data_IF_626080482546
#
_entry.id   IF_626080482546
#
_cell.length_a   1.000
_cell.length_b   1.000
_cell.length_c   1.000
_cell.angle_alpha   90.00
_cell.angle_beta   90.00
_cell.angle_gamma   90.00
#
_symmetry.space_group_name_H-M   'P 1'
#
loop_
_entity.id
_entity.type
_entity.pdbx_description
1 polymer ?
#
# COMPACT_ATOMS: atom_id res chain seq x y z
N UNK A 1 -5.74 -7.39 12.86
CA UNK A 1 -5.95 -6.05 13.66
C UNK A 1 -6.00 -4.64 13.06
N UNK A 2 -6.89 -3.80 12.82
CA UNK A 2 -7.10 -2.78 11.78
C UNK A 2 -6.39 -1.49 12.90
N UNK A 3 -6.83 -1.17 13.72
CA UNK A 3 -5.76 -0.31 14.50
C UNK A 3 -4.79 -0.43 14.67
N UNK A 4 -4.54 -1.09 15.01
CA UNK A 4 -2.76 -1.55 15.71
C UNK A 4 -2.04 -1.45 13.79
N UNK A 5 -2.34 -2.17 13.10
CA UNK A 5 -1.63 -2.37 11.99
C UNK A 5 -1.83 -0.52 11.67
N UNK A 6 -2.66 0.44 11.64
CA UNK A 6 -2.70 1.61 11.08
C UNK A 6 -1.65 2.17 12.03
N UNK A 7 -1.90 1.98 13.55
CA UNK A 7 -0.83 3.13 14.37
C UNK A 7 0.51 2.59 14.18
N UNK A 8 1.15 1.24 13.44
CA UNK A 8 1.88 0.96 13.21
C UNK A 8 2.75 1.80 12.08
N UNK A 9 2.31 1.99 11.02
CA UNK A 9 2.04 2.52 9.89
C UNK A 9 2.44 3.69 10.33
N UNK A 10 1.99 4.21 10.99
CA UNK A 10 1.56 6.09 11.15
C UNK A 10 2.83 6.49 12.53
N UNK A 11 3.28 5.48 13.05
CA UNK A 11 4.46 6.04 14.10
C UNK A 11 5.77 6.30 13.21
N UNK A 12 6.13 5.53 12.22
CA UNK A 12 7.38 6.48 11.89
C UNK A 12 6.87 8.01 11.03
N UNK A 13 5.70 7.48 10.45
CA UNK A 13 5.38 8.92 9.71
C UNK A 13 4.95 10.44 10.70
N UNK A 14 4.61 10.02 11.89
CA UNK A 14 4.67 11.08 12.89
C UNK A 14 6.00 11.75 13.25
N UNK A 15 6.86 10.21 13.67
CA UNK A 15 7.94 10.72 14.29
C UNK A 15 8.78 11.81 13.28
N UNK A 16 9.05 11.30 11.93
CA UNK A 16 9.29 12.06 10.78
C UNK A 16 8.75 13.80 11.41
N UNK A 17 7.80 14.26 10.99
CA UNK A 17 6.99 15.41 10.86
C UNK A 17 7.56 15.95 11.93
N UNK A 18 7.62 15.07 13.50
CA UNK A 18 8.42 16.42 14.36
C UNK A 18 9.88 16.26 14.22
N UNK A 19 10.29 15.77 13.20
CA UNK A 19 11.82 15.96 12.92
C UNK A 19 12.53 14.59 13.98
N UNK A 20 11.97 14.19 14.60
CA UNK A 20 12.63 12.72 14.47
C UNK A 20 13.14 11.21 13.43
N UNK A 21 13.88 10.60 13.79
CA UNK A 21 13.84 9.56 13.03
C UNK A 21 13.44 8.91 12.84
N UNK A 22 12.68 7.85 11.99
CA UNK A 22 11.38 7.04 11.89
C UNK A 22 11.82 5.78 12.78
N UNK A 23 12.72 5.34 12.69
CA UNK A 23 12.94 3.97 13.06
C UNK A 23 13.74 4.66 15.15
N UNK A 24 13.75 5.64 15.79
CA UNK A 24 14.31 6.12 16.78
C UNK A 24 13.57 5.29 17.53
N UNK A 25 12.36 4.98 17.62
CA UNK A 25 12.00 4.83 19.08
C UNK A 25 11.35 3.30 18.49
N UNK A 26 11.17 2.13 19.62
CA UNK A 26 10.47 0.98 19.40
C UNK A 26 9.38 1.06 18.71
N UNK A 27 8.68 -0.05 17.94
CA UNK A 27 7.20 -0.42 17.27
C UNK A 27 6.61 -0.79 18.40
N UNK A 28 6.35 -0.79 19.35
CA UNK A 28 5.41 -1.09 20.45
C UNK A 28 5.17 0.21 21.13
N UNK A 29 5.87 1.63 20.69
CA UNK A 29 5.08 2.31 21.29
C UNK A 29 4.31 3.18 19.72
N UNK A 30 4.21 2.53 18.89
CA UNK A 30 2.54 2.26 18.28
C UNK A 30 0.81 2.92 18.91
N UNK A 31 1.00 2.30 20.39
CA UNK A 31 0.36 2.61 21.25
C UNK A 31 0.16 4.18 21.58
N UNK A 32 1.22 4.75 21.52
CA UNK A 32 1.55 6.25 22.06
C UNK A 32 0.75 7.32 20.29
N UNK A 33 0.96 6.74 19.43
CA UNK A 33 0.10 7.32 18.23
C UNK A 33 -1.65 7.32 18.69
N UNK A 34 -2.02 9.05 18.46
CA UNK A 34 -3.86 9.39 18.91
C UNK A 34 -3.94 10.05 17.47
N UNK A 35 -4.72 9.68 16.98
CA UNK A 35 -5.73 10.00 15.85
C UNK A 35 -7.31 10.02 16.44
N UNK A 36 -7.97 11.41 16.16
CA UNK A 36 -9.11 11.58 17.00
C UNK A 36 -10.01 11.17 15.59
N UNK A 37 -9.89 11.35 14.48
CA UNK A 37 -11.35 11.08 13.23
C UNK A 37 -10.08 10.67 11.75
N UNK A 38 -10.78 9.70 11.49
CA UNK A 38 -10.33 9.36 10.37
C UNK A 38 -11.05 10.22 8.95
N UNK A 39 -10.72 10.92 8.32
CA UNK A 39 -11.08 11.33 7.08
C UNK A 39 -11.30 10.50 5.93
N UNK A 40 -12.22 10.24 5.27
CA UNK A 40 -12.37 9.38 3.67
C UNK A 40 -12.46 9.78 2.37
N UNK A 41 -11.37 9.67 1.82
CA UNK A 41 -11.69 10.36 0.55
C UNK A 41 -12.10 9.38 -0.94
N UNK A 42 -12.38 9.75 -1.63
CA UNK A 42 -13.14 8.58 -2.79
C UNK A 42 -12.05 8.36 -3.81
N UNK A 43 -10.82 9.24 -4.44
CA UNK A 43 -9.80 9.73 -5.22
C UNK A 43 -8.70 10.70 -4.67
N UNK A 44 -7.85 10.04 -5.06
CA UNK A 44 -5.93 10.33 -5.08
C UNK A 44 -5.60 10.18 -6.65
N UNK A 45 -4.72 11.58 -6.57
CA UNK A 45 -4.18 11.42 -7.71
C UNK A 45 -2.62 11.32 -7.60
N UNK A 46 -2.27 10.73 -8.13
CA UNK A 46 -0.42 10.35 -8.60
C UNK A 46 -0.37 10.75 -9.87
N UNK A 47 1.32 11.44 -9.21
CA UNK A 47 2.11 12.03 -10.37
C UNK A 47 3.47 11.61 -10.92
N UNK A 48 2.87 11.20 -11.97
CA UNK A 48 4.75 9.95 -12.24
C UNK A 48 5.24 10.42 -13.86
N UNK A 49 6.05 10.04 -13.48
CA UNK A 49 6.96 10.59 -14.56
C UNK A 49 7.22 9.64 -15.96
N UNK A 50 6.88 10.35 -17.28
CA UNK A 50 6.66 9.12 -18.25
C UNK A 50 8.21 9.06 -19.26
N UNK A 51 8.32 7.91 -19.75
CA UNK A 51 9.07 7.42 -20.33
C UNK A 51 10.40 8.49 -21.09
N UNK A 52 9.77 9.78 -21.70
CA UNK A 52 9.81 10.89 -22.54
C UNK A 52 10.55 11.79 -21.20
N UNK A 53 10.45 12.16 -20.06
CA UNK A 53 10.48 12.63 -18.86
C UNK A 53 9.53 13.79 -18.91
N UNK A 54 8.24 13.70 -19.29
CA UNK A 54 6.79 14.34 -18.80
C UNK A 54 6.72 14.19 -17.34
N UNK A 55 5.67 14.61 -17.33
CA UNK A 55 4.62 14.34 -15.54
C UNK A 55 3.38 14.19 -16.55
N UNK A 56 2.62 13.18 -16.16
CA UNK A 56 1.53 13.04 -16.55
C UNK A 56 0.62 12.19 -14.87
N UNK A 57 -0.57 12.29 -15.12
CA UNK A 57 -1.26 11.82 -13.34
C UNK A 57 -2.12 11.14 -13.49
N UNK A 58 -1.93 9.77 -12.91
CA UNK A 58 -3.10 8.62 -12.55
C UNK A 58 -4.03 9.27 -11.90
N UNK A 59 -5.31 8.82 -11.86
CA UNK A 59 -6.41 9.33 -10.88
C UNK A 59 -6.78 7.43 -10.65
N UNK A 60 -6.48 7.79 -9.30
CA UNK A 60 -7.46 6.43 -8.24
C UNK A 60 -8.43 6.60 -7.57
N UNK A 61 -9.41 5.98 -8.37
CA UNK A 61 -11.03 6.37 -7.55
C UNK A 61 -11.20 4.76 -7.32
N UNK A 62 -11.65 5.13 -5.55
CA UNK A 62 -11.59 3.68 -4.82
C UNK A 62 -12.86 3.00 -4.97
N UNK A 63 -13.93 3.46 -5.43
CA UNK A 63 -15.19 2.80 -5.78
C UNK A 63 -15.42 2.61 -7.30
N UNK A 64 -14.26 2.51 -8.24
CA UNK A 64 -14.17 2.20 -9.68
C UNK A 64 -13.11 0.66 -9.86
N UNK A 65 -12.97 0.19 -11.01
CA UNK A 65 -12.36 -0.61 -11.59
C UNK A 65 -10.40 -0.08 -11.42
N UNK A 66 -10.80 1.21 -11.73
CA UNK A 66 -9.09 1.84 -11.81
C UNK A 66 -8.64 2.65 -10.51
N UNK A 67 -8.49 1.12 -9.30
CA UNK A 67 -8.45 1.26 -8.02
C UNK A 67 -7.08 0.41 -7.34
N UNK A 68 -6.19 -0.04 -8.59
CA UNK A 68 -5.12 -0.89 -8.93
C UNK A 68 -3.49 0.04 -8.85
N UNK A 69 -2.67 -0.15 -7.88
CA UNK A 69 -1.35 0.61 -8.00
C UNK A 69 -0.58 -0.75 -7.58
N UNK A 70 0.57 0.01 -8.04
CA UNK A 70 1.73 -0.53 -7.73
C UNK A 70 2.82 0.31 -7.53
N UNK A 71 3.86 -0.50 -6.99
CA UNK A 71 4.84 0.27 -5.85
C UNK A 71 6.13 -0.78 -5.80
N UNK A 72 7.19 -0.56 -5.14
CA UNK A 72 8.16 -1.00 -5.11
C UNK A 72 8.56 -1.89 -4.55
N UNK A 73 9.09 -3.11 -5.00
CA UNK A 73 9.30 -4.00 -4.25
C UNK A 73 10.66 -3.70 -3.58
N UNK A 74 10.91 -3.60 -2.30
CA UNK A 74 12.46 -3.47 -1.82
C UNK A 74 13.38 -4.87 -1.52
N UNK A 75 12.56 -5.40 -2.03
CA UNK A 75 13.44 -7.04 -1.54
C UNK A 75 13.99 -7.39 -3.26
N UNK A 76 14.04 -6.82 -4.40
CA UNK A 76 14.17 -6.67 -5.62
C UNK A 76 15.34 -6.05 -5.95
N UNK A 77 16.03 -5.37 -4.64
CA UNK A 77 16.84 -4.45 -5.07
C UNK A 77 18.10 -4.90 -4.12
N UNK A 78 19.32 -4.89 -4.32
CA UNK A 78 20.24 -5.02 -3.47
C UNK A 78 20.80 -3.79 -2.84
N UNK A 79 20.67 -4.29 -1.65
CA UNK A 79 21.24 -3.37 -0.74
C UNK A 79 22.95 -2.53 -0.84
N UNK A 80 23.49 -3.62 -1.47
CA UNK A 80 24.96 -3.77 -1.39
C UNK A 80 25.81 -4.11 -2.89
N UNK A 81 26.32 -3.35 -3.94
CA UNK A 81 26.81 -4.04 -4.71
C UNK A 81 27.37 -5.24 -4.81
N UNK A 82 27.57 -5.34 -3.47
CA UNK A 82 28.90 -7.12 -2.86
C UNK A 82 27.95 -7.92 -2.83
N UNK A 83 26.37 -7.81 -2.68
CA UNK A 83 25.33 -8.92 -1.52
C UNK A 83 25.40 -9.71 -2.48
N UNK A 84 25.59 -11.31 -2.36
CA UNK A 84 25.65 -12.70 -2.97
C UNK A 84 24.14 -12.53 -3.31
N UNK A 85 23.45 -12.90 -4.22
CA UNK A 85 21.99 -13.32 -4.41
C UNK A 85 21.86 -14.87 -4.76
N UNK A 86 21.43 -15.59 -3.93
CA UNK A 86 22.10 -17.44 -4.14
C UNK A 86 20.20 -17.89 -4.25
N UNK A 87 19.45 -16.75 -4.60
CA UNK A 87 18.17 -17.34 -5.26
C UNK A 87 17.58 -16.46 -6.54
N UNK A 88 17.20 -15.86 -7.63
CA UNK A 88 16.22 -15.65 -8.55
C UNK A 88 15.63 -14.30 -7.74
N UNK A 89 16.10 -13.22 -7.91
CA UNK A 89 16.00 -11.81 -7.29
C UNK A 89 14.18 -11.77 -7.68
N UNK A 90 13.32 -11.33 -6.62
CA UNK A 90 11.57 -11.43 -6.92
C UNK A 90 11.62 -10.41 -8.11
N UNK A 91 10.38 -10.28 -8.35
CA UNK A 91 10.05 -9.18 -9.43
C UNK A 91 9.58 -7.79 -8.21
N UNK A 92 10.25 -7.05 -9.49
CA UNK A 92 10.44 -5.84 -8.95
C UNK A 92 9.27 -4.73 -8.57
N UNK A 93 8.04 -5.14 -8.67
CA UNK A 93 7.05 -4.17 -8.70
C UNK A 93 6.06 -5.10 -7.45
N UNK A 94 5.30 -4.87 -6.19
CA UNK A 94 4.17 -5.64 -6.05
C UNK A 94 3.19 -4.52 -6.70
N UNK A 95 1.78 -4.97 -6.19
CA UNK A 95 0.75 -4.45 -6.97
C UNK A 95 0.05 -4.51 -5.84
N UNK A 96 -1.29 -3.75 -5.34
CA UNK A 96 -2.45 -3.84 -4.24
C UNK A 96 -3.55 -2.79 -5.11
N UNK A 97 -4.66 -3.36 -4.67
CA UNK A 97 -5.97 -2.87 -5.07
C UNK A 97 -6.45 -1.45 -3.43
N UNK A 98 -6.33 -0.45 -3.66
CA UNK A 98 -6.70 0.65 -3.18
C UNK A 98 -8.38 -0.10 -2.94
N UNK A 99 -8.34 -0.12 -1.27
CA UNK A 99 -9.84 -0.21 -0.73
C UNK A 99 -10.29 0.83 -0.08
N UNK A 100 -9.48 1.88 0.52
CA UNK A 100 -9.66 3.01 1.24
C UNK A 100 -8.41 4.12 0.84
N UNK A 101 -9.24 5.54 0.88
CA UNK A 101 -8.12 6.79 1.05
C UNK A 101 -8.20 7.28 1.98
N UNK A 102 -7.37 7.62 2.96
CA UNK A 102 -7.99 8.35 4.10
C UNK A 102 -6.82 9.60 4.33
N UNK A 103 -7.44 10.29 5.12
CA UNK A 103 -5.90 11.20 6.13
C UNK A 103 -6.63 11.24 7.42
N UNK A 104 -5.43 11.38 8.40
CA UNK A 104 -5.99 11.65 9.68
C UNK A 104 -4.97 12.65 10.45
N UNK A 105 -5.58 13.58 11.60
CA UNK A 105 -4.48 14.59 12.27
C UNK A 105 -4.24 13.75 13.56
N UNK A 106 -2.70 13.00 13.30
CA UNK A 106 -2.02 11.91 14.16
C UNK A 106 -1.01 13.10 14.98
N UNK A 107 -1.19 12.29 16.42
CA UNK A 107 0.03 12.53 17.56
C UNK A 107 0.66 12.40 18.02
N UNK A 108 1.39 12.39 18.52
CA UNK A 108 2.30 11.05 19.35
C UNK A 108 2.23 11.70 20.53
N UNK A 109 1.69 11.04 21.81
CA UNK A 109 1.59 10.85 23.32
C UNK A 109 2.40 10.42 23.96
N UNK A 110 3.47 9.74 23.48
CA UNK A 110 4.56 9.21 24.22
C UNK A 110 6.17 10.43 24.18
N UNK A 111 6.81 9.73 24.99
CA UNK A 111 8.03 10.30 25.68
C UNK A 111 9.30 10.37 24.12
N UNK A 112 9.60 11.53 23.70
CA UNK A 112 10.38 11.20 22.08
C UNK A 112 11.88 10.74 22.90
N UNK A 113 12.72 10.66 22.02
CA UNK A 113 14.45 10.30 22.19
C UNK A 113 14.60 10.99 23.39
N UNK A 114 14.28 12.27 22.91
CA UNK A 114 15.15 13.83 24.41
C UNK A 114 14.47 13.91 24.94
N UNK A 115 13.46 13.17 25.48
CA UNK A 115 12.62 12.82 27.21
C UNK A 115 11.16 13.79 27.13
N UNK A 116 11.93 14.46 25.95
CA UNK A 116 10.85 15.87 25.65
C UNK A 116 9.31 14.80 25.60
N UNK A 117 8.28 15.67 25.38
CA UNK A 117 6.79 15.59 24.90
C UNK A 117 6.34 16.79 23.86
N UNK A 118 5.96 16.60 22.42
CA UNK A 118 5.47 17.47 21.26
C UNK A 118 4.10 16.59 21.12
N UNK A 119 2.60 17.37 21.51
CA UNK A 119 1.47 17.00 21.33
C UNK A 119 1.09 17.07 20.15
N UNK A 120 2.15 18.32 18.73
CA UNK A 120 1.67 18.73 17.99
C UNK A 120 1.18 17.43 16.44
N UNK A 121 -0.29 18.06 16.33
CA UNK A 121 -0.96 17.62 15.06
C UNK A 121 -0.46 17.78 14.05
N UNK A 122 0.21 16.21 13.27
CA UNK A 122 0.41 16.28 11.98
C UNK A 122 -0.76 15.61 11.17
N UNK A 123 -1.33 16.06 10.07
CA UNK A 123 -1.90 15.79 9.06
C UNK A 123 -0.88 14.64 8.39
N UNK A 124 -1.81 13.18 7.87
CA UNK A 124 -0.70 12.70 7.53
C UNK A 124 -2.02 11.56 6.64
N UNK A 125 -1.52 11.62 5.45
CA UNK A 125 -2.59 10.68 4.11
C UNK A 125 -2.13 9.53 4.09
N UNK A 126 -2.71 8.69 3.86
CA UNK A 126 -2.30 6.90 3.90
C UNK A 126 -3.54 6.01 3.18
N UNK A 127 -3.24 5.10 2.49
CA UNK A 127 -3.97 4.67 1.53
C UNK A 127 -4.20 3.05 2.55
N UNK A 128 -5.46 2.92 2.35
CA UNK A 128 -5.91 1.62 2.97
C UNK A 128 -5.64 0.14 1.75
N UNK A 129 -4.74 -0.69 1.45
CA UNK A 129 -5.22 -1.54 0.37
C UNK A 129 -4.83 -2.74 0.65
N UNK A 130 -5.61 -3.20 -0.35
CA UNK A 130 -5.47 -5.24 -0.51
C UNK A 130 -4.69 -5.57 -1.46
N UNK A 131 -3.26 -6.10 -0.97
CA UNK A 131 -2.09 -6.86 -1.88
C UNK A 131 -2.70 -7.63 -3.01
N UNK A 132 -2.12 -7.71 -3.80
CA UNK A 132 -2.07 -9.29 -5.31
C UNK A 132 -0.40 -9.93 -4.33
N UNK A 133 -0.93 -10.81 -5.02
CA UNK A 133 -0.19 -12.07 -5.02
C UNK A 133 0.72 -12.21 -6.98
N UNK A 134 1.76 -12.68 -7.13
CA UNK A 134 1.78 -12.56 -8.32
C UNK A 134 1.62 -14.10 -8.90
N UNK A 135 1.07 -14.62 -9.49
CA UNK A 135 0.91 -15.67 -10.09
C UNK A 135 1.98 -16.08 -11.40
N UNK A 136 3.18 -17.49 -11.14
CA UNK A 136 3.68 -17.09 -11.97
C UNK A 136 3.21 -17.74 -13.30
N UNK A 137 3.76 -17.48 -14.31
CA UNK A 137 3.94 -17.56 -15.96
C UNK A 137 4.90 -19.13 -16.14
N UNK A 138 3.25 -19.82 -16.73
CA UNK A 138 4.09 -21.35 -17.39
C UNK A 138 4.73 -21.23 -18.20
N UNK A 139 4.71 -20.33 -19.12
CA UNK A 139 5.34 -20.06 -20.63
C UNK A 139 5.74 -18.29 -20.76
N UNK A 140 7.05 -18.71 -21.22
CA UNK A 140 8.01 -16.95 -21.72
C UNK A 140 7.10 -16.08 -22.68
N UNK A 141 6.33 -16.56 -23.12
CA UNK A 141 4.65 -15.66 -23.69
C UNK A 141 3.35 -15.53 -23.35
N UNK A 142 3.77 -16.14 -22.04
CA UNK A 142 2.17 -15.45 -20.95
C UNK A 142 2.15 -14.36 -20.33
N UNK A 143 1.07 -13.57 -20.13
CA UNK A 143 1.35 -12.63 -20.07
C UNK A 143 1.27 -12.35 -17.88
N UNK A 144 1.87 -12.25 -17.37
CA UNK A 144 2.48 -12.14 -15.64
C UNK A 144 0.95 -12.13 -15.17
N UNK A 145 0.41 -12.60 -14.31
CA UNK A 145 -0.95 -12.89 -13.50
C UNK A 145 -1.36 -12.27 -12.30
N UNK A 146 -2.04 -12.17 -11.57
CA UNK A 146 -2.35 -11.30 -10.40
C UNK A 146 -3.53 -11.97 -9.79
N UNK A 147 -3.11 -12.24 -8.43
CA UNK A 147 -4.52 -12.78 -7.65
C UNK A 147 -4.61 -11.83 -6.21
N UNK A 148 -5.62 -11.49 -5.70
CA UNK A 148 -6.20 -10.64 -4.78
C UNK A 148 -5.65 -11.99 -3.62
N UNK A 149 -4.41 -11.62 -2.62
CA UNK A 149 -4.43 -12.30 -1.58
C UNK A 149 -5.66 -12.76 -0.68
N UNK A 150 -5.46 -13.83 -0.49
CA UNK A 150 -6.89 -14.81 0.41
C UNK A 150 -6.63 -13.37 2.15
N UNK A 151 -8.12 -13.02 2.77
CA UNK A 151 -7.85 -12.49 3.34
C UNK A 151 -7.62 -12.80 5.00
N UNK A 152 -7.04 -14.39 5.07
CA UNK A 152 -6.50 -14.81 6.26
C UNK A 152 -5.31 -15.09 6.25
N UNK A 153 -4.25 -14.70 5.15
CA UNK A 153 -3.19 -14.42 5.13
C UNK A 153 -3.12 -12.92 5.81
N UNK A 154 -2.04 -12.64 7.19
CA UNK A 154 -1.73 -11.44 7.66
C UNK A 154 -1.19 -10.43 7.01
N UNK A 155 -0.45 -11.00 5.76
CA UNK A 155 0.06 -9.52 4.63
C UNK A 155 -0.87 -9.53 3.76
N UNK A 156 -2.04 -9.88 3.58
CA UNK A 156 -3.39 -9.27 2.69
C UNK A 156 -3.68 -8.35 2.72
N UNK A 157 -3.94 -7.56 3.50
CA UNK A 157 -4.27 -6.15 4.29
C UNK A 157 -3.18 -4.94 4.65
N UNK A 158 -3.09 -4.05 4.14
CA UNK A 158 -2.27 -3.23 4.68
C UNK A 158 -2.33 -1.33 4.27
N UNK A 159 -1.63 -0.72 5.19
CA UNK A 159 -1.47 0.44 5.16
C UNK A 159 -0.21 0.84 3.97
N UNK A 160 -0.20 2.07 3.05
CA UNK A 160 0.31 2.59 2.13
C UNK A 160 0.81 3.92 2.46
N UNK A 161 2.17 4.43 2.23
CA UNK A 161 2.27 5.91 2.08
C UNK A 161 1.68 6.20 0.55
N UNK A 162 1.07 7.33 0.04
CA UNK A 162 1.01 7.67 -1.26
C UNK A 162 2.33 7.73 -1.57
N UNK A 163 3.09 8.52 -1.11
CA UNK A 163 4.30 9.12 -1.91
C UNK A 163 4.79 7.23 -2.32
N UNK A 164 4.65 6.37 -1.71
CA UNK A 164 5.34 4.99 -2.22
C UNK A 164 5.03 4.36 -3.60
N UNK A 165 3.61 5.14 -4.16
CA UNK A 165 3.07 4.39 -4.58
C UNK A 165 3.91 5.05 -6.50
N UNK A 166 4.74 4.39 -7.43
CA UNK A 166 5.24 4.18 -8.55
C UNK A 166 3.89 4.71 -9.31
N UNK A 167 2.83 4.34 -9.46
CA UNK A 167 1.39 4.42 -10.27
C UNK A 167 0.32 3.97 -10.28
N UNK A 168 -0.56 3.97 -11.12
CA UNK A 168 -1.74 3.13 -11.28
C UNK A 168 -2.02 2.17 -12.34
N UNK A 169 -2.38 0.97 -11.90
CA UNK A 169 -2.35 0.16 -13.17
C UNK A 169 -3.62 -0.32 -13.56
N UNK A 170 -3.74 -0.61 -14.68
CA UNK A 170 -4.85 -1.02 -15.20
C UNK A 170 -4.87 -2.74 -15.44
N UNK A 171 -5.76 -3.26 -14.51
CA UNK A 171 -5.87 -4.37 -14.87
C UNK A 171 -6.73 -5.39 -15.34
N UNK A 172 -6.35 -6.62 -16.38
CA UNK A 172 -7.55 -6.77 -16.76
C UNK A 172 -7.88 -8.51 -16.33
N UNK A 173 -9.26 -8.09 -16.48
CA UNK A 173 -9.87 -9.79 -15.39
C UNK A 173 -9.69 -10.66 -16.35
N UNK A 174 -9.15 -11.70 -16.05
CA UNK A 174 -9.67 -13.00 -16.30
C UNK A 174 -10.72 -14.07 -16.34
N UNK A 175 -11.45 -13.39 -17.57
CA UNK A 175 -12.84 -13.72 -17.37
C UNK A 175 -12.97 -15.77 -17.25
N UNK A 176 -12.41 -16.07 -17.73
CA UNK A 176 -12.58 -17.59 -17.78
C UNK A 176 -12.45 -18.06 -16.01
N UNK A 177 -12.13 -17.37 -15.43
CA UNK A 177 -11.76 -18.11 -13.59
C UNK A 177 -13.06 -17.49 -13.27
N UNK A 178 -13.75 -17.28 -13.53
CA UNK A 178 -15.17 -16.18 -12.92
C UNK A 178 -14.76 -15.29 -12.17
N UNK A 179 -15.37 -14.93 -11.11
CA UNK A 179 -15.49 -14.07 -9.98
C UNK A 179 -15.08 -14.31 -8.87
N UNK A 180 -14.17 -14.16 -7.56
CA UNK A 180 -13.96 -14.59 -6.36
C UNK A 180 -15.08 -13.95 -5.29
N UNK A 181 -16.12 -14.50 -5.16
CA UNK A 181 -17.19 -13.53 -4.40
C UNK A 181 -16.65 -13.33 -2.84
N UNK A 182 -15.56 -13.88 -2.47
CA UNK A 182 -14.48 -13.57 -1.26
C UNK A 182 -13.53 -12.89 -0.66
N UNK A 183 -13.10 -12.42 -2.24
CA UNK A 183 -11.73 -11.39 -1.99
C UNK A 183 -11.89 -10.16 -1.10
N UNK A 184 -12.92 -9.36 -1.59
CA UNK A 184 -13.20 -8.47 -0.70
C UNK A 184 -13.73 -8.02 0.82
N UNK A 185 -12.88 -7.61 1.78
CA UNK A 185 -13.22 -6.92 3.15
C UNK A 185 -14.88 -6.93 3.50
N UNK A 186 -15.53 -7.71 3.57
CA UNK A 186 -16.89 -7.33 4.12
C UNK A 186 -16.74 -5.49 5.08
N UNK A 187 -16.79 -5.03 4.87
CA UNK A 187 -17.07 -3.32 5.72
C UNK A 187 -17.80 -2.47 4.55
N UNK A 188 -18.97 -1.49 5.82
CA UNK A 188 -19.01 -0.68 5.30
C UNK A 188 -18.18 0.41 4.50
N UNK A 189 -16.99 0.49 5.00
CA UNK A 189 -16.02 1.28 4.51
C UNK A 189 -15.09 0.69 3.65
N UNK A 190 -15.26 -0.67 2.66
CA UNK A 190 -14.98 -1.23 1.47
C UNK A 190 -15.46 -0.90 -0.04
N UNK A 191 -15.81 -0.07 -0.58
CA UNK A 191 -16.70 -0.18 -1.84
C UNK A 191 -17.17 -2.13 -2.61
N UNK A 192 -18.48 -1.48 -2.12
CA UNK A 192 -18.61 -3.04 -3.42
C UNK A 192 -18.48 -3.19 -4.52
N UNK A 193 -17.52 -3.65 -4.73
CA UNK A 193 -16.81 -4.14 -5.79
C UNK A 193 -16.50 -5.80 -6.26
N UNK A 194 -17.16 -5.93 -7.75
CA UNK A 194 -16.52 -7.31 -8.47
C UNK A 194 -15.20 -7.74 -8.28
N UNK A 195 -14.56 -8.42 -7.24
CA UNK A 195 -13.17 -9.19 -7.77
C UNK A 195 -13.32 -10.57 -9.15
N UNK A 196 -12.50 -10.73 -9.37
CA UNK A 196 -11.94 -11.77 -10.31
C UNK A 196 -10.90 -12.88 -9.76
N UNK A 197 -11.16 -13.89 -10.18
CA UNK A 197 -9.89 -14.98 -9.55
C UNK A 197 -8.87 -14.52 -10.00
N UNK A 198 -8.35 -13.97 -11.00
CA UNK A 198 -7.26 -13.80 -11.21
C UNK A 198 -7.42 -12.38 -12.45
N UNK A 199 -5.89 -11.82 -12.50
CA UNK A 199 -6.13 -10.57 -13.62
C UNK A 199 -4.87 -10.66 -14.14
N UNK A 200 -5.08 -10.41 -15.23
CA UNK A 200 -3.40 -9.86 -16.05
C UNK A 200 -3.24 -8.76 -16.24
N UNK A 201 -1.50 -8.55 -16.11
CA UNK A 201 -1.16 -7.18 -15.95
C UNK A 201 -0.97 -6.68 -17.16
N UNK A 202 -1.06 -5.56 -17.48
CA UNK A 202 -1.19 -4.61 -19.17
C UNK A 202 -0.03 -4.04 -18.70
N UNK A 203 1.56 -5.19 -20.24
CA UNK A 203 2.71 -4.61 -19.60
C UNK A 203 3.06 -3.12 -20.68
#
# INVERSE_FOLDING_TARGET
>A
NFVEKLKRHLLPRVLDQLGVKPNALPEENWINVSLTRLYAHQLMRLDYTTYNVRRDQDVIHVETPRSNIMFLNQLAFPKSPDEPHDSPLPHPYLYAKVIGIYHANVAYIGALPDGTRDFATHRIDFVWMHRYSILESDTEFSLDRLALKTLALDDALGFLDPSKIVRGVHLIPQFSLGKETSALPRSKYVPAQDAWSAYYINK
#
